data_IF_952744766303
#
_entry.id   IF_952744766303
#
_cell.length_a   1.000
_cell.length_b   1.000
_cell.length_c   1.000
_cell.angle_alpha   90.00
_cell.angle_beta   90.00
_cell.angle_gamma   90.00
#
_symmetry.space_group_name_H-M   'P 1'
#
loop_
_entity.id
_entity.type
_entity.pdbx_description
1 polymer ?
#
# COMPACT_ATOMS: atom_id res chain seq x y z
N UNK A 1 -5.75 5.27 28.58
CA UNK A 1 -5.92 5.83 27.21
C UNK A 1 -5.74 5.08 25.98
N UNK A 2 -4.23 4.30 26.51
CA UNK A 2 -4.38 3.47 25.40
C UNK A 2 -3.96 2.17 25.60
N UNK A 3 -4.15 1.49 24.65
CA UNK A 3 -4.43 -0.16 24.52
C UNK A 3 -3.13 -0.84 25.35
N UNK A 4 -2.82 -2.03 25.54
CA UNK A 4 -1.57 -2.55 26.03
C UNK A 4 -0.75 -3.02 24.85
N UNK A 5 0.32 -2.67 24.74
CA UNK A 5 1.31 -2.61 23.88
C UNK A 5 1.56 -1.19 22.85
N UNK A 6 0.92 -0.31 23.07
CA UNK A 6 1.34 0.57 22.60
C UNK A 6 1.99 2.10 23.36
N UNK A 7 3.39 2.74 22.79
CA UNK A 7 4.44 3.16 23.13
C UNK A 7 4.31 4.32 22.67
N UNK A 8 4.21 5.70 23.11
CA UNK A 8 4.18 6.65 22.89
C UNK A 8 5.57 7.27 23.01
N UNK A 9 6.70 7.92 21.97
CA UNK A 9 7.75 8.74 22.04
C UNK A 9 7.39 10.47 21.94
N UNK A 10 7.99 11.23 21.52
CA UNK A 10 8.36 12.53 21.72
C UNK A 10 9.34 12.88 21.10
N UNK A 11 9.80 12.97 19.78
CA UNK A 11 11.51 13.45 19.63
C UNK A 11 11.00 15.51 19.92
N UNK A 12 11.27 16.18 20.73
CA UNK A 12 11.89 17.35 20.95
C UNK A 12 12.56 18.42 21.21
N UNK A 13 12.42 19.74 20.26
CA UNK A 13 13.75 20.53 20.05
C UNK A 13 13.54 21.62 19.64
N UNK A 14 14.69 22.80 18.89
CA UNK A 14 14.18 23.97 18.43
C UNK A 14 13.77 23.95 17.74
N UNK A 15 13.04 25.09 16.62
CA UNK A 15 12.92 25.68 15.07
C UNK A 15 13.97 25.28 14.48
N UNK A 16 13.92 24.47 13.35
CA UNK A 16 15.40 24.26 12.68
C UNK A 16 16.53 23.04 13.20
N UNK A 17 16.59 22.10 14.09
CA UNK A 17 17.04 21.74 15.24
C UNK A 17 17.48 20.01 14.29
N UNK A 18 16.93 19.97 13.08
CA UNK A 18 16.56 18.61 12.54
C UNK A 18 16.14 17.43 13.02
N UNK A 19 14.83 17.91 13.73
CA UNK A 19 13.61 16.45 13.75
C UNK A 19 13.17 16.22 13.10
N UNK A 20 12.64 16.99 11.87
CA UNK A 20 11.84 16.40 10.53
C UNK A 20 12.91 15.99 9.70
N UNK A 21 14.58 16.06 9.57
CA UNK A 21 15.57 15.52 8.66
C UNK A 21 15.81 14.33 9.43
N UNK A 22 15.55 14.30 10.33
CA UNK A 22 16.02 12.91 11.54
C UNK A 22 15.05 11.76 10.91
N UNK A 23 13.63 12.48 10.60
CA UNK A 23 12.38 11.20 10.37
C UNK A 23 12.54 11.16 8.69
N UNK A 24 13.23 12.15 7.95
CA UNK A 24 13.28 11.98 6.64
C UNK A 24 14.16 10.85 6.38
N UNK A 25 15.34 11.10 6.96
CA UNK A 25 16.36 10.13 6.99
C UNK A 25 15.90 8.81 7.32
N UNK A 26 15.08 8.36 8.47
CA UNK A 26 14.63 7.10 8.60
C UNK A 26 13.62 6.51 7.93
N UNK A 27 12.91 7.40 7.38
CA UNK A 27 11.93 6.75 6.28
C UNK A 27 12.65 6.96 4.58
N UNK A 28 13.48 6.99 4.09
CA UNK A 28 14.59 6.64 3.28
C UNK A 28 15.14 5.09 3.79
N UNK A 29 15.69 5.32 4.74
CA UNK A 29 16.57 3.86 5.36
C UNK A 29 15.34 2.68 5.01
N UNK A 30 14.22 2.81 5.63
CA UNK A 30 13.52 2.37 5.57
C UNK A 30 12.72 2.23 4.11
N UNK A 31 13.05 2.61 3.06
CA UNK A 31 12.45 3.06 1.96
C UNK A 31 13.35 1.68 0.49
N UNK A 32 14.44 2.16 1.31
CA UNK A 32 15.72 1.60 0.32
C UNK A 32 15.79 0.37 0.86
N UNK A 33 15.46 -0.47 1.93
CA UNK A 33 15.74 -1.75 2.72
C UNK A 33 14.49 -2.50 2.18
N UNK A 34 13.14 -1.72 2.01
CA UNK A 34 12.00 -2.80 1.28
C UNK A 34 12.54 -2.56 0.04
N UNK A 35 13.13 -1.69 -0.86
CA UNK A 35 13.67 -1.79 -2.49
C UNK A 35 14.67 -3.10 -2.37
N UNK A 36 15.28 -2.90 -1.59
CA UNK A 36 16.63 -4.10 -1.58
C UNK A 36 15.66 -5.42 -1.57
N UNK A 37 14.77 -5.51 -0.43
CA UNK A 37 14.00 -6.79 -0.36
C UNK A 37 13.26 -7.09 -1.49
N UNK A 38 12.38 -6.20 -1.97
CA UNK A 38 11.44 -6.23 -3.12
C UNK A 38 12.53 -6.95 -4.51
N UNK A 39 13.48 -6.34 -5.07
CA UNK A 39 14.44 -6.60 -6.13
C UNK A 39 14.67 -8.26 -5.88
N UNK A 40 14.97 -8.37 -4.58
CA UNK A 40 15.61 -9.79 -4.14
C UNK A 40 14.40 -10.92 -4.28
N UNK A 41 13.58 -10.16 -4.09
CA UNK A 41 12.35 -11.19 -4.09
C UNK A 41 11.55 -11.82 -5.59
N UNK A 42 12.73 -10.88 -6.33
CA UNK A 42 11.66 -10.94 -7.75
C UNK A 42 10.21 -10.52 -7.97
N UNK A 43 9.97 -9.36 -7.88
CA UNK A 43 8.20 -9.47 -7.77
C UNK A 43 7.82 -8.75 -9.37
N UNK A 44 6.93 -8.92 -9.24
CA UNK A 44 6.54 -8.91 -10.68
C UNK A 44 6.33 -7.41 -11.18
N UNK A 45 6.31 -7.14 -11.96
CA UNK A 45 6.24 -5.37 -12.76
C UNK A 45 5.11 -4.56 -12.33
N UNK A 46 3.58 -5.27 -11.67
CA UNK A 46 2.51 -5.04 -11.64
C UNK A 46 1.97 -4.28 -10.15
N UNK A 47 3.29 -4.29 -9.43
CA UNK A 47 3.53 -3.99 -7.92
C UNK A 47 3.61 -2.70 -8.00
N UNK A 48 3.62 -2.02 -7.25
CA UNK A 48 3.66 -0.83 -6.32
C UNK A 48 5.26 -0.38 -6.85
N UNK A 49 6.23 0.68 -7.75
CA UNK A 49 7.30 0.30 -7.45
C UNK A 49 8.10 0.94 -6.25
N UNK A 50 9.23 0.74 -5.93
CA UNK A 50 9.65 1.04 -4.57
C UNK A 50 10.77 2.44 -5.91
N UNK A 51 11.05 3.13 -5.09
CA UNK A 51 12.52 4.00 -5.69
C UNK A 51 13.26 4.11 -4.69
N UNK A 52 14.63 3.32 -5.00
CA UNK A 52 15.87 3.40 -4.10
C UNK A 52 16.20 5.02 -4.33
N UNK A 53 16.79 5.19 -3.03
CA UNK A 53 17.26 6.65 -3.12
C UNK A 53 18.89 6.47 -2.55
N UNK A 54 19.63 6.95 -3.70
CA UNK A 54 21.45 6.63 -3.54
C UNK A 54 21.96 7.89 -2.75
N UNK A 55 22.93 7.58 -2.27
CA UNK A 55 23.68 8.08 -1.93
C UNK A 55 23.64 8.67 -0.54
N UNK A 56 22.98 7.82 0.55
CA UNK A 56 22.61 7.83 1.84
C UNK A 56 23.66 6.87 2.76
N UNK A 57 24.08 7.52 3.63
CA UNK A 57 25.11 6.98 4.60
C UNK A 57 24.12 7.73 6.01
N UNK A 58 24.12 5.75 6.58
CA UNK A 58 23.53 6.26 7.78
C UNK A 58 23.29 4.99 8.22
N UNK A 59 23.25 4.58 9.72
CA UNK A 59 23.00 3.32 10.00
C UNK A 59 21.94 3.84 11.21
N UNK A 60 20.77 2.62 11.25
CA UNK A 60 19.78 2.99 12.15
C UNK A 60 19.81 1.97 12.96
N UNK A 61 19.42 1.86 14.24
CA UNK A 61 19.37 0.63 15.04
C UNK A 61 17.91 0.51 15.83
N UNK A 62 17.42 -0.24 15.37
CA UNK A 62 16.12 -0.94 16.20
C UNK A 62 16.06 -1.88 16.96
N UNK A 63 14.84 -2.14 17.63
CA UNK A 63 14.67 -3.53 18.39
C UNK A 63 12.84 -3.64 17.92
N UNK A 64 13.34 -4.80 17.28
CA UNK A 64 11.89 -5.86 17.25
C UNK A 64 11.61 -7.18 18.30
N UNK A 65 10.24 -6.49 18.92
CA UNK A 65 9.57 -7.72 19.68
C UNK A 65 9.11 -8.68 19.42
N UNK A 66 8.92 -9.88 19.10
CA UNK A 66 7.84 -10.49 19.44
C UNK A 66 6.74 -10.81 19.99
N UNK A 67 5.57 -10.16 19.44
CA UNK A 67 3.96 -9.99 20.19
C UNK A 67 3.83 -11.60 20.90
N UNK A 68 3.83 -12.07 20.55
CA UNK A 68 3.93 -13.43 21.06
C UNK A 68 4.81 -13.75 21.90
N UNK A 69 5.56 -13.99 22.14
CA UNK A 69 7.22 -14.29 22.77
C UNK A 69 7.74 -13.46 23.46
N UNK A 70 7.29 -11.96 23.91
CA UNK A 70 8.26 -10.95 24.10
C UNK A 70 9.55 -11.48 24.09
N UNK A 71 10.52 -12.04 23.45
CA UNK A 71 11.06 -11.68 23.15
C UNK A 71 11.66 -10.45 22.16
N UNK A 72 12.75 -9.94 22.61
CA UNK A 72 13.55 -8.53 21.88
C UNK A 72 14.83 -8.98 20.62
N UNK A 73 14.18 -8.49 20.01
CA UNK A 73 15.99 -8.59 18.71
C UNK A 73 16.15 -7.50 18.33
N UNK A 74 17.67 -7.59 18.55
CA UNK A 74 18.14 -6.42 18.06
C UNK A 74 18.81 -6.04 16.58
N UNK A 75 18.31 -5.05 16.04
CA UNK A 75 18.20 -5.13 14.41
C UNK A 75 19.16 -3.18 13.93
N UNK A 76 20.16 -3.92 12.93
CA UNK A 76 20.72 -2.26 12.48
C UNK A 76 20.34 -2.21 11.00
N UNK A 77 20.23 -0.82 10.13
CA UNK A 77 19.93 -1.08 9.21
C UNK A 77 21.09 0.00 8.71
N UNK A 78 22.04 -0.18 7.33
CA UNK A 78 23.15 0.24 7.16
C UNK A 78 22.69 0.49 5.61
N UNK A 79 22.89 1.70 5.41
CA UNK A 79 22.96 2.67 3.98
C UNK A 79 24.30 3.58 3.82
N UNK A 80 24.77 2.99 2.75
CA UNK A 80 26.27 3.90 2.38
C UNK A 80 26.31 3.82 0.84
N UNK A 81 25.76 4.41 0.39
CA UNK A 81 25.43 4.90 -0.91
C UNK A 81 24.73 4.05 -1.63
N UNK A 82 25.42 3.00 -2.98
CA UNK A 82 24.63 2.01 -2.77
C UNK A 82 24.36 0.31 -2.45
N UNK A 83 24.83 0.61 -1.24
CA UNK A 83 24.77 -0.82 -0.56
C UNK A 83 24.08 -0.18 0.48
N UNK A 84 23.05 -1.62 0.79
CA UNK A 84 22.07 -1.80 1.75
C UNK A 84 22.75 -2.87 2.98
N UNK A 85 23.19 -3.14 4.00
CA UNK A 85 22.84 -3.88 4.48
C UNK A 85 22.01 -4.11 5.86
N UNK A 86 22.04 -5.38 6.43
CA UNK A 86 20.73 -5.23 7.18
C UNK A 86 21.18 -5.92 8.52
N UNK A 87 21.56 -6.04 10.01
CA UNK A 87 21.42 -6.99 11.35
C UNK A 87 20.01 -7.63 11.44
N UNK A 88 19.71 -9.10 11.91
CA UNK A 88 19.23 -9.40 12.64
C UNK A 88 19.60 -10.23 13.88
N UNK A 89 19.51 -9.64 15.02
CA UNK A 89 19.94 -10.73 16.15
C UNK A 89 21.86 -10.47 15.80
N UNK A 90 22.26 -12.01 15.82
CA UNK A 90 23.17 -12.39 15.21
C UNK A 90 23.52 -12.34 13.90
N UNK A 91 22.18 -12.38 12.72
CA UNK A 91 22.35 -12.23 11.32
C UNK A 91 23.07 -11.32 10.44
N UNK A 92 23.71 -11.07 9.99
CA UNK A 92 23.89 -10.44 9.23
C UNK A 92 24.36 -10.27 7.77
N UNK A 93 23.26 -9.74 6.89
CA UNK A 93 23.25 -9.53 5.48
C UNK A 93 23.99 -8.50 4.80
N UNK A 94 24.15 -8.73 3.58
CA UNK A 94 24.57 -7.29 2.33
C UNK A 94 23.26 -7.51 1.46
N UNK A 95 22.99 -6.78 0.91
CA UNK A 95 22.33 -6.44 -0.77
C UNK A 95 23.42 -6.49 -1.46
N UNK A 96 23.28 -6.91 -2.69
CA UNK A 96 23.81 -6.76 -4.05
C UNK A 96 23.97 -4.99 -4.29
N UNK A 97 24.90 -4.65 -4.36
CA UNK A 97 24.93 -2.87 -5.01
C UNK A 97 24.20 -2.61 -5.80
N UNK A 98 23.08 -1.67 -5.71
CA UNK A 98 22.29 -0.85 -6.55
C UNK A 98 23.04 -1.03 -8.35
N UNK A 99 23.95 -0.01 -8.27
CA UNK A 99 24.45 0.37 -9.39
C UNK A 99 25.43 -0.52 -10.03
N UNK A 100 25.86 -1.78 -8.99
CA UNK A 100 27.20 -2.49 -9.69
C UNK A 100 28.49 -2.33 -8.96
N UNK A 101 28.43 -1.09 -8.11
CA UNK A 101 29.82 -0.95 -7.44
C UNK A 101 29.66 -0.87 -5.74
N UNK A 102 30.20 -1.52 -5.11
CA UNK A 102 30.21 -2.04 -3.81
C UNK A 102 31.03 -0.77 -3.24
N UNK A 103 30.54 0.57 -2.14
CA UNK A 103 30.86 1.47 -1.54
C UNK A 103 31.32 0.81 -0.29
N UNK A 104 32.41 1.04 0.12
CA UNK A 104 32.80 0.07 1.43
C UNK A 104 32.80 -1.94 1.22
N UNK A 105 33.19 -2.12 0.27
CA UNK A 105 33.30 -3.87 0.50
C UNK A 105 33.93 -4.63 1.56
N UNK A 106 34.98 -3.46 2.36
CA UNK A 106 35.60 -3.80 3.46
C UNK A 106 34.79 -3.64 4.55
N UNK A 107 33.87 -2.69 5.06
CA UNK A 107 32.81 -2.92 5.90
C UNK A 107 32.32 -3.73 6.05
N UNK A 108 31.09 -4.60 5.07
CA UNK A 108 30.54 -5.73 5.43
C UNK A 108 30.82 -6.79 4.91
N UNK A 109 32.67 -7.31 5.06
CA UNK A 109 33.46 -8.49 4.63
C UNK A 109 32.51 -9.46 5.23
N UNK A 110 32.14 -9.70 6.39
CA UNK A 110 31.09 -10.55 7.03
C UNK A 110 30.26 -10.63 7.46
N UNK A 111 29.64 -10.25 6.09
CA UNK A 111 27.88 -10.39 5.72
C UNK A 111 27.39 -11.05 5.13
N UNK A 112 26.63 -11.63 5.05
CA UNK A 112 25.92 -12.86 3.88
C UNK A 112 25.41 -12.36 3.16
N UNK A 113 25.68 -12.79 2.01
CA UNK A 113 24.67 -12.24 0.48
C UNK A 113 23.58 -12.90 0.59
N UNK A 114 22.46 -11.63 0.77
CA UNK A 114 21.10 -12.06 0.95
C UNK A 114 20.70 -13.65 -0.24
N UNK A 115 21.42 -13.18 -1.47
CA UNK A 115 21.09 -13.78 -2.70
C UNK A 115 21.17 -15.72 -1.98
N UNK A 116 21.65 -15.72 -1.15
CA UNK A 116 21.74 -17.21 -0.28
C UNK A 116 20.39 -17.48 0.33
N UNK A 117 19.87 -16.55 0.49
CA UNK A 117 18.49 -17.24 1.47
C UNK A 117 17.52 -17.44 0.89
N UNK A 118 16.60 -18.53 1.25
CA UNK A 118 15.48 -18.72 0.40
C UNK A 118 14.20 -17.83 0.51
N UNK A 119 13.30 -17.63 -0.86
CA UNK A 119 12.45 -17.42 -0.40
C UNK A 119 11.67 -17.16 0.88
N UNK A 120 11.34 -18.41 1.55
CA UNK A 120 10.73 -18.25 2.77
C UNK A 120 11.86 -17.76 3.78
N UNK A 121 13.08 -17.68 3.84
CA UNK A 121 13.51 -16.95 4.54
C UNK A 121 13.30 -15.20 4.37
N UNK A 122 13.54 -14.87 3.12
CA UNK A 122 13.38 -13.49 2.93
C UNK A 122 11.61 -13.03 3.26
N UNK A 123 10.53 -13.97 2.94
CA UNK A 123 9.32 -13.28 3.83
C UNK A 123 9.31 -13.63 4.96
N UNK A 124 10.43 -14.21 5.86
CA UNK A 124 10.15 -14.44 7.35
C UNK A 124 10.86 -13.21 7.81
N UNK A 125 12.08 -12.37 6.87
CA UNK A 125 12.76 -11.25 7.48
C UNK A 125 11.61 -10.00 7.15
N UNK A 126 11.09 -10.08 5.42
CA UNK A 126 10.01 -8.97 5.24
C UNK A 126 8.29 -8.75 6.70
N UNK A 127 8.45 -9.98 7.02
CA UNK A 127 7.55 -9.99 8.07
C UNK A 127 8.26 -9.31 9.27
N UNK A 128 9.30 -9.66 9.85
CA UNK A 128 9.52 -8.89 11.31
C UNK A 128 9.97 -7.62 10.87
N UNK A 129 10.03 -7.05 9.94
CA UNK A 129 10.11 -5.60 9.53
C UNK A 129 8.40 -5.16 9.70
N UNK A 130 8.80 -3.81 10.52
CA UNK A 130 7.36 -3.19 10.86
C UNK A 130 7.12 -1.92 9.72
N UNK A 131 5.70 -2.05 9.45
CA UNK A 131 4.97 -1.49 8.72
C UNK A 131 4.73 0.29 9.36
N UNK A 132 5.04 0.98 8.88
CA UNK A 132 5.41 2.77 9.34
C UNK A 132 4.05 3.44 8.17
N UNK A 133 3.16 4.35 9.13
CA UNK A 133 2.15 5.25 8.69
C UNK A 133 2.68 6.62 9.19
N UNK A 134 3.24 7.11 8.39
CA UNK A 134 3.53 8.83 8.34
C UNK A 134 2.42 9.85 8.50
N UNK A 135 1.97 9.76 9.54
CA UNK A 135 0.44 10.89 9.08
C UNK A 135 1.09 12.35 9.28
N UNK A 136 1.00 13.12 8.03
CA UNK A 136 1.29 14.89 8.34
C UNK A 136 0.27 15.67 7.17
N UNK A 137 -0.47 16.44 7.77
CA UNK A 137 -1.25 17.18 6.88
C UNK A 137 -0.49 18.45 6.49
N UNK A 138 0.31 18.86 6.94
CA UNK A 138 1.15 19.94 6.69
C UNK A 138 0.93 20.09 4.81
N UNK A 139 0.69 21.34 4.20
CA UNK A 139 0.87 21.10 2.83
C UNK A 139 1.89 21.98 2.12
N UNK A 140 2.85 21.94 3.43
CA UNK A 140 4.58 22.30 3.36
C UNK A 140 5.75 21.07 3.50
N UNK A 141 5.23 19.80 3.29
CA UNK A 141 6.01 18.83 3.87
C UNK A 141 5.71 17.79 2.85
N UNK A 142 6.58 16.83 2.33
CA UNK A 142 6.83 15.93 1.52
C UNK A 142 5.95 16.15 -0.08
N UNK A 143 6.47 17.67 -0.46
CA UNK A 143 6.44 17.63 -1.63
C UNK A 143 7.51 17.39 -2.63
N UNK A 144 6.72 16.69 -4.32
CA UNK A 144 7.77 15.87 -4.80
C UNK A 144 8.57 16.59 -5.15
N UNK A 145 8.96 18.09 -5.60
CA UNK A 145 9.38 18.83 -6.22
C UNK A 145 11.07 18.93 -5.14
N UNK A 146 10.58 19.17 -3.77
CA UNK A 146 11.75 19.02 -2.85
C UNK A 146 12.32 17.79 -2.86
N UNK A 147 12.42 16.62 -3.63
CA UNK A 147 13.40 14.98 -3.35
C UNK A 147 13.62 15.01 -4.64
N UNK A 148 12.96 15.87 -5.85
CA UNK A 148 13.69 15.79 -7.32
C UNK A 148 15.44 15.77 -7.12
N UNK A 149 16.26 15.90 -6.75
CA UNK A 149 17.47 16.15 -6.42
C UNK A 149 18.19 14.78 -5.64
N UNK A 150 17.40 13.84 -5.10
CA UNK A 150 17.44 12.61 -4.62
C UNK A 150 18.21 11.47 -5.79
N UNK A 151 17.82 11.97 -7.06
CA UNK A 151 18.46 11.14 -8.01
C UNK A 151 17.55 9.51 -7.65
N UNK A 152 16.81 8.97 -7.74
CA UNK A 152 15.76 8.15 -7.39
C UNK A 152 15.99 7.08 -8.55
N UNK A 153 16.41 5.97 -8.04
CA UNK A 153 16.82 4.67 -8.89
C UNK A 153 15.60 3.99 -8.83
N UNK A 154 14.92 3.84 -10.12
CA UNK A 154 13.73 2.08 -10.42
C UNK A 154 14.08 1.40 -11.16
N UNK A 155 13.48 0.14 -10.68
CA UNK A 155 13.47 -1.35 -11.36
C UNK A 155 12.99 -1.08 -12.30
N UNK A 156 13.59 -1.45 -13.46
CA UNK A 156 13.07 -1.50 -15.28
C UNK A 156 13.62 -3.01 -15.17
N UNK A 157 12.95 -4.30 -15.64
CA UNK A 157 13.29 -5.92 -16.00
C UNK A 157 14.26 -6.22 -15.11
N UNK A 158 14.37 -5.81 -13.73
CA UNK A 158 15.11 -6.16 -12.50
C UNK A 158 16.42 -5.56 -12.88
N UNK A 159 16.97 -4.29 -13.22
CA UNK A 159 17.71 -3.24 -13.27
C UNK A 159 17.27 -2.21 -13.07
N UNK A 160 18.23 -1.53 -12.23
CA UNK A 160 18.39 -0.42 -11.64
C UNK A 160 18.57 0.99 -12.52
N UNK A 161 17.42 1.79 -13.14
CA UNK A 161 16.94 2.84 -14.08
C UNK A 161 17.50 3.90 -13.41
N UNK A 162 17.70 5.51 -13.51
CA UNK A 162 17.08 6.88 -13.46
C UNK A 162 16.25 7.01 -14.30
N UNK A 163 14.75 7.35 -13.49
CA UNK A 163 13.84 7.89 -14.01
C UNK A 163 13.66 9.46 -12.97
N UNK A 164 13.47 10.19 -14.30
CA UNK A 164 13.20 11.62 -14.60
C UNK A 164 11.85 11.87 -14.00
N UNK A 165 11.03 11.56 -13.97
CA UNK A 165 9.56 12.06 -13.79
C UNK A 165 8.90 11.62 -12.32
N UNK A 166 9.54 10.72 -11.77
CA UNK A 166 8.79 10.77 -10.62
C UNK A 166 9.99 10.76 -8.99
N UNK A 167 9.52 10.85 -7.82
CA UNK A 167 10.72 10.82 -6.81
C UNK A 167 10.02 9.74 -6.01
N UNK A 168 11.12 9.25 -5.35
CA UNK A 168 10.49 7.84 -4.06
C UNK A 168 9.59 8.18 -3.31
N UNK A 169 9.20 9.74 -2.86
CA UNK A 169 7.98 9.86 -1.88
C UNK A 169 6.85 9.94 -3.14
N UNK A 170 6.76 9.88 -4.00
CA UNK A 170 5.69 9.76 -4.98
C UNK A 170 4.75 8.51 -4.46
N UNK A 171 5.72 7.39 -4.78
CA UNK A 171 5.07 6.36 -4.44
C UNK A 171 4.81 5.65 -2.71
N UNK A 172 4.88 6.57 -2.14
CA UNK A 172 4.70 6.34 -0.94
C UNK A 172 3.32 6.95 -0.72
N UNK A 173 2.42 7.59 -0.83
CA UNK A 173 1.57 8.22 -1.47
C UNK A 173 0.60 7.15 -1.39
N UNK A 174 -0.83 6.58 -0.43
CA UNK A 174 -1.43 5.51 -1.16
C UNK A 174 -2.76 5.95 -1.48
N UNK A 175 -3.21 5.45 -1.92
CA UNK A 175 -5.13 5.95 -2.34
C UNK A 175 -5.75 5.14 -1.54
N UNK A 176 -5.50 3.63 -1.90
CA UNK A 176 -6.08 2.82 -0.91
C UNK A 176 -4.61 2.26 -0.12
N UNK A 177 -4.79 2.13 1.08
CA UNK A 177 -3.71 1.15 2.22
C UNK A 177 -3.53 -0.48 1.26
N UNK A 178 -2.52 -0.38 0.70
CA UNK A 178 -2.27 -1.52 -0.29
C UNK A 178 -1.32 -2.27 0.72
N UNK A 179 -0.42 -2.10 1.83
CA UNK A 179 -0.03 -2.49 2.66
C UNK A 179 1.52 -2.86 1.65
N UNK A 180 1.93 -2.57 0.52
CA UNK A 180 2.93 -3.00 -0.38
C UNK A 180 4.03 -2.19 0.31
N UNK A 181 3.92 -1.21 0.52
CA UNK A 181 5.51 -0.77 0.49
C UNK A 181 5.81 -0.59 2.58
N UNK A 182 7.18 -0.67 2.63
CA UNK A 182 7.46 -0.53 4.54
C UNK A 182 6.95 0.66 4.65
N UNK A 183 6.59 1.85 4.09
CA UNK A 183 6.56 3.30 4.87
C UNK A 183 4.67 3.52 3.81
N UNK A 184 3.95 4.13 4.56
CA UNK A 184 2.59 4.64 3.76
C UNK A 184 2.67 6.57 4.67
N UNK A 185 2.69 7.27 3.53
CA UNK A 185 2.49 8.54 3.64
C UNK A 185 1.22 8.80 3.79
N UNK A 186 0.54 9.52 4.45
CA UNK A 186 -0.93 10.04 4.83
C UNK A 186 -1.12 10.94 5.08
N UNK A 187 -1.91 12.34 4.48
CA UNK A 187 -2.99 11.70 3.57
C UNK A 187 -2.58 11.38 2.46
N UNK A 188 -3.61 10.59 1.42
CA UNK A 188 -2.68 10.78 -0.34
C UNK A 188 -2.82 12.10 -0.55
N UNK A 189 -2.10 12.33 -1.81
CA UNK A 189 -1.60 13.12 -2.17
C UNK A 189 -1.57 13.26 -3.54
N UNK A 190 -2.20 13.67 -4.66
CA UNK A 190 -2.26 13.76 -6.04
C UNK A 190 -1.38 15.17 -6.29
N UNK A 191 -0.22 14.88 -7.06
CA UNK A 191 1.10 15.87 -7.09
C UNK A 191 1.45 16.86 -6.26
N UNK A 192 1.28 16.04 -4.73
CA UNK A 192 1.74 17.14 -3.81
C UNK A 192 0.02 17.55 -3.52
N UNK A 193 -1.08 17.80 -3.56
CA UNK A 193 -2.01 18.33 -3.17
C UNK A 193 -2.65 17.51 -2.30
N UNK A 194 -3.43 17.58 -1.38
CA UNK A 194 -4.16 16.97 -0.34
C UNK A 194 -5.99 17.42 -0.82
N UNK A 195 -6.37 16.27 -1.47
CA UNK A 195 -7.58 16.19 -1.94
C UNK A 195 -8.19 15.88 -0.39
N UNK A 196 -8.76 16.99 0.44
CA UNK A 196 -9.99 16.84 1.55
C UNK A 196 -11.29 15.82 1.31
N UNK A 197 -12.03 15.87 0.07
CA UNK A 197 -13.17 15.76 -0.59
C UNK A 197 -13.17 13.51 -0.35
N UNK A 198 -11.75 13.59 -0.91
CA UNK A 198 -11.64 11.93 -1.34
C UNK A 198 -10.98 11.45 0.11
N UNK A 199 -10.51 11.78 1.20
CA UNK A 199 -10.46 11.78 2.65
C UNK A 199 -11.58 11.34 3.27
N UNK A 200 -12.65 12.08 3.43
CA UNK A 200 -13.62 11.61 3.56
C UNK A 200 -14.61 10.64 3.29
N UNK A 201 -14.57 10.72 2.22
CA UNK A 201 -15.17 9.37 1.21
C UNK A 201 -14.42 8.16 2.06
N UNK A 202 -12.99 8.38 2.44
CA UNK A 202 -12.10 7.22 2.84
C UNK A 202 -12.62 6.84 4.18
N UNK A 203 -12.56 7.57 4.37
CA UNK A 203 -12.65 7.78 5.96
C UNK A 203 -14.46 6.78 6.55
N UNK A 204 -15.02 7.57 6.03
CA UNK A 204 -16.27 7.23 6.11
C UNK A 204 -16.32 5.38 5.64
N UNK A 205 -15.78 4.98 4.30
CA UNK A 205 -15.48 3.79 3.75
C UNK A 205 -15.17 2.32 5.02
N UNK A 206 -13.50 3.17 5.39
CA UNK A 206 -13.56 2.23 6.28
C UNK A 206 -13.99 2.30 7.75
N UNK A 207 -14.51 3.62 8.39
CA UNK A 207 -15.54 3.41 9.22
C UNK A 207 -16.59 2.85 8.99
N UNK A 208 -17.30 2.93 8.12
CA UNK A 208 -18.42 1.58 7.96
C UNK A 208 -17.83 -0.19 8.02
N UNK A 209 -16.58 -0.13 6.97
CA UNK A 209 -15.86 -1.62 6.80
C UNK A 209 -15.22 -1.92 8.28
N UNK A 210 -14.72 -1.17 9.16
CA UNK A 210 -14.74 -1.41 10.68
C UNK A 210 -15.98 -2.22 11.68
N UNK A 211 -17.48 -1.05 11.46
CA UNK A 211 -18.31 -1.42 11.80
C UNK A 211 -19.25 -3.10 11.46
N UNK A 212 -19.04 -2.97 9.86
CA UNK A 212 -19.18 -4.30 9.35
C UNK A 212 -18.56 -5.39 10.02
N UNK A 213 -17.11 -5.18 10.17
CA UNK A 213 -16.57 -6.01 11.03
C UNK A 213 -16.73 -6.76 12.48
N UNK A 214 -16.88 -5.95 13.18
CA UNK A 214 -16.92 -5.57 14.24
C UNK A 214 -18.57 -6.76 14.65
N UNK A 215 -19.55 -5.76 14.24
CA UNK A 215 -21.03 -6.75 14.49
C UNK A 215 -20.78 -7.99 14.28
N UNK A 216 -20.35 -8.26 12.78
CA UNK A 216 -20.40 -9.89 12.15
C UNK A 216 -19.52 -10.60 12.74
N UNK A 217 -18.19 -10.50 13.06
CA UNK A 217 -17.24 -11.33 13.90
C UNK A 217 -16.84 -11.67 15.31
N UNK A 218 -17.37 -10.14 16.02
CA UNK A 218 -16.72 -10.21 16.98
C UNK A 218 -18.22 -9.78 18.34
N UNK A 219 -19.34 -9.36 17.61
CA UNK A 219 -20.38 -9.75 18.21
C UNK A 219 -20.69 -8.50 19.27
N UNK A 220 -19.67 -7.31 19.17
CA UNK A 220 -19.28 -6.28 19.94
C UNK A 220 -20.49 -5.27 19.69
N UNK A 221 -20.95 -4.57 20.98
CA UNK A 221 -22.02 -3.63 20.41
C UNK A 221 -21.63 -2.26 20.21
N UNK A 222 -20.15 -2.28 21.26
CA UNK A 222 -19.48 -0.57 20.90
C UNK A 222 -18.58 -0.77 19.82
N UNK A 223 -18.18 0.21 19.05
CA UNK A 223 -17.70 0.67 17.96
C UNK A 223 -16.19 0.98 18.46
N UNK A 224 -16.67 1.97 19.76
CA UNK A 224 -15.61 2.71 20.28
C UNK A 224 -15.92 2.66 21.81
N UNK A 225 -14.95 2.41 22.75
CA UNK A 225 -15.54 2.60 24.45
C UNK A 225 -16.58 3.33 24.57
N UNK A 226 -17.69 2.95 25.09
CA UNK A 226 -18.64 4.43 25.23
C UNK A 226 -19.41 4.73 24.13
N UNK A 227 -19.63 4.01 22.89
CA UNK A 227 -20.62 4.70 22.22
C UNK A 227 -21.24 3.18 21.02
N UNK A 228 -21.96 3.20 21.07
CA UNK A 228 -22.82 1.89 20.36
C UNK A 228 -23.45 2.71 18.80
N UNK A 229 -23.48 1.88 17.78
CA UNK A 229 -23.92 2.07 16.53
C UNK A 229 -25.56 2.03 16.67
N UNK A 230 -26.28 3.24 16.61
CA UNK A 230 -27.66 3.24 16.42
C UNK A 230 -28.09 3.35 15.43
N UNK A 231 -27.88 3.60 14.42
CA UNK A 231 -28.44 3.53 12.80
C UNK A 231 -27.09 3.51 11.74
N UNK A 232 -26.96 2.92 10.73
CA UNK A 232 -26.30 3.27 9.99
C UNK A 232 -27.53 3.73 8.39
N UNK A 233 -26.99 4.85 7.92
CA UNK A 233 -28.04 5.24 6.85
C UNK A 233 -27.27 5.18 5.92
N UNK A 234 -27.53 4.63 4.65
CA UNK A 234 -26.53 4.62 3.21
C UNK A 234 -27.31 5.61 2.48
N UNK A 235 -26.92 6.39 1.51
CA UNK A 235 -27.37 7.41 1.03
C UNK A 235 -26.66 6.57 -0.86
N UNK A 236 -27.75 6.59 -1.59
CA UNK A 236 -27.48 6.12 -2.88
C UNK A 236 -26.92 7.20 -3.72
N UNK A 237 -25.42 6.81 -4.87
CA UNK A 237 -25.05 8.05 -5.14
C UNK A 237 -25.72 7.29 -6.53
N UNK A 238 -27.19 8.02 -7.16
CA UNK A 238 -27.53 7.83 -7.95
C UNK A 238 -27.03 7.56 -9.31
N UNK A 239 -26.81 6.92 -9.72
CA UNK A 239 -27.04 6.58 -11.78
C UNK A 239 -25.27 6.79 -12.14
N UNK A 240 -24.64 7.09 -11.29
CA UNK A 240 -23.11 7.61 -11.79
C UNK A 240 -22.03 6.50 -12.34
N UNK A 241 -22.48 5.37 -11.52
CA UNK A 241 -21.90 3.92 -12.24
C UNK A 241 -22.47 3.71 -13.66
N UNK A 242 -24.06 3.79 -13.54
CA UNK A 242 -25.20 3.51 -14.54
C UNK A 242 -25.00 4.20 -15.71
N UNK A 243 -24.69 5.65 -15.59
CA UNK A 243 -24.14 6.51 -16.84
C UNK A 243 -22.91 6.29 -17.73
N UNK A 244 -22.14 6.08 -16.47
CA UNK A 244 -20.62 5.78 -17.17
C UNK A 244 -20.85 4.59 -17.90
N UNK A 245 -21.25 2.98 -17.59
CA UNK A 245 -21.56 1.94 -17.99
C UNK A 245 -22.69 2.06 -19.46
N UNK A 246 -23.63 2.95 -19.35
CA UNK A 246 -24.26 2.86 -20.56
C UNK A 246 -23.89 3.56 -21.67
N UNK A 247 -23.01 4.60 -21.48
CA UNK A 247 -21.98 5.24 -22.78
C UNK A 247 -21.37 4.09 -23.68
N UNK A 248 -21.45 2.86 -23.13
CA UNK A 248 -20.57 2.00 -23.86
C UNK A 248 -21.79 0.76 -24.37
N UNK A 249 -22.75 0.95 -24.31
CA UNK A 249 -23.81 0.20 -24.51
C UNK A 249 -25.06 0.43 -25.74
N UNK A 250 -24.46 1.83 -25.92
CA UNK A 250 -25.84 3.01 -27.08
C UNK A 250 -27.56 2.75 -26.12
N UNK A 251 -27.60 1.96 -24.84
CA UNK A 251 -28.48 2.36 -24.21
C UNK A 251 -29.56 3.74 -23.99
N UNK A 252 -30.34 3.76 -24.80
CA UNK A 252 -31.04 5.11 -24.56
C UNK A 252 -31.49 6.16 -23.23
N UNK A 253 -31.57 4.91 -22.40
CA UNK A 253 -31.66 5.49 -21.03
C UNK A 253 -31.27 4.69 -19.97
N UNK A 254 -31.22 5.25 -18.47
CA UNK A 254 -30.88 4.07 -17.47
C UNK A 254 -31.61 3.21 -17.29
N UNK A 255 -33.10 2.91 -17.06
CA UNK A 255 -33.98 1.55 -17.28
C UNK A 255 -33.65 0.49 -18.28
N UNK A 256 -33.12 0.87 -19.72
CA UNK A 256 -33.18 0.40 -20.91
C UNK A 256 -31.52 -0.09 -20.56
N UNK A 257 -30.43 0.21 -20.11
CA UNK A 257 -29.53 -0.38 -19.60
C UNK A 257 -29.80 -1.51 -18.36
N UNK A 258 -30.17 -1.02 -17.38
CA UNK A 258 -30.50 -2.28 -16.52
C UNK A 258 -31.12 -3.10 -17.08
N UNK A 259 -31.68 -3.02 -17.93
CA UNK A 259 -32.96 -4.24 -18.60
C UNK A 259 -31.78 -5.12 -19.55
N UNK A 260 -31.19 -4.17 -19.79
CA UNK A 260 -29.87 -5.53 -20.65
C UNK A 260 -29.13 -5.76 -19.70
N UNK A 261 -28.89 -5.04 -18.92
CA UNK A 261 -27.66 -5.68 -17.69
C UNK A 261 -28.43 -6.75 -16.98
N UNK A 262 -29.83 -6.80 -16.33
CA UNK A 262 -30.29 -7.72 -15.84
C UNK A 262 -30.42 -8.88 -16.44
N UNK A 263 -30.01 -8.70 -17.62
CA UNK A 263 -30.77 -10.00 -19.12
C UNK A 263 -29.50 -10.71 -19.06
N UNK A 264 -28.35 -10.37 -19.02
CA UNK A 264 -27.04 -10.73 -19.32
C UNK A 264 -26.91 -11.68 -18.09
N UNK A 265 -27.23 -10.63 -16.78
CA UNK A 265 -26.89 -11.57 -15.50
C UNK A 265 -27.71 -12.71 -15.36
N UNK A 266 -28.62 -12.88 -15.89
CA UNK A 266 -29.75 -13.93 -16.29
C UNK A 266 -28.94 -15.21 -16.98
N UNK A 267 -28.06 -14.34 -18.42
CA UNK A 267 -27.62 -15.16 -18.83
C UNK A 267 -26.61 -16.14 -18.54
N UNK A 268 -26.20 -17.66 -18.41
CA UNK A 268 -25.15 -18.39 -18.15
C UNK A 268 -24.32 -17.77 -18.58
N UNK A 269 -24.16 -17.95 -19.99
CA UNK A 269 -23.19 -17.88 -20.88
C UNK A 269 -22.67 -16.32 -21.09
N UNK A 270 -23.41 -15.60 -20.19
CA UNK A 270 -22.82 -14.13 -20.28
C UNK A 270 -21.53 -14.18 -19.38
N UNK A 271 -20.54 -13.15 -19.74
CA UNK A 271 -19.28 -13.18 -18.62
C UNK A 271 -20.36 -12.25 -17.19
N UNK A 272 -20.99 -11.32 -17.48
CA UNK A 272 -21.73 -11.32 -15.98
C UNK A 272 -21.93 -11.64 -14.95
N UNK A 273 -22.71 -12.73 -16.03
CA UNK A 273 -23.47 -13.96 -15.02
C UNK A 273 -22.11 -14.79 -14.38
N UNK A 274 -21.09 -15.17 -15.07
CA UNK A 274 -19.92 -16.20 -14.73
C UNK A 274 -19.52 -15.46 -13.19
N UNK A 275 -18.99 -14.10 -13.69
CA UNK A 275 -18.38 -13.28 -12.29
C UNK A 275 -19.75 -13.06 -11.29
N UNK A 276 -20.95 -13.05 -11.28
CA UNK A 276 -21.57 -12.66 -9.94
C UNK A 276 -21.68 -14.05 -9.42
N UNK A 277 -21.98 -15.21 -10.21
CA UNK A 277 -21.60 -16.38 -9.32
C UNK A 277 -20.32 -16.67 -8.87
N UNK A 278 -19.20 -16.63 -9.51
CA UNK A 278 -17.61 -16.20 -9.14
C UNK A 278 -17.83 -15.91 -7.63
N UNK A 279 -18.31 -14.82 -7.61
CA UNK A 279 -18.23 -13.98 -6.10
C UNK A 279 -19.38 -15.25 -5.30
N UNK A 280 -20.42 -16.19 -5.34
CA UNK A 280 -21.20 -16.92 -4.88
C UNK A 280 -22.62 -16.08 -4.75
N UNK A 281 -22.80 -14.93 -5.72
CA UNK A 281 -24.45 -14.64 -5.51
C UNK A 281 -25.19 -15.43 -6.62
N UNK A 282 -26.47 -15.14 -6.23
CA UNK A 282 -27.35 -15.46 -7.47
C UNK A 282 -28.00 -14.54 -8.11
N UNK A 283 -27.51 -15.13 -9.52
CA UNK A 283 -27.91 -14.30 -10.91
C UNK A 283 -29.57 -14.42 -11.07
N UNK A 284 -30.61 -15.27 -10.49
CA UNK A 284 -31.93 -15.03 -10.64
C UNK A 284 -32.21 -13.84 -10.03
N UNK A 285 -31.48 -13.07 -8.89
CA UNK A 285 -31.93 -12.27 -8.09
C UNK A 285 -31.69 -10.64 -8.91
N UNK A 286 -31.16 -10.99 -9.94
CA UNK A 286 -30.63 -9.72 -10.11
C UNK A 286 -31.94 -9.10 -10.63
N UNK A 287 -32.12 -7.81 -9.47
CA UNK A 287 -33.44 -6.51 -10.01
C UNK A 287 -33.08 -5.58 -8.91
N UNK A 288 -33.48 -4.31 -9.28
CA UNK A 288 -33.75 -3.29 -8.15
C UNK A 288 -32.18 -2.91 -7.99
N UNK A 289 -32.08 -2.86 -6.65
CA UNK A 289 -31.08 -2.26 -5.69
C UNK A 289 -30.15 -3.87 -5.82
N UNK A 290 -29.97 -5.01 -6.11
CA UNK A 290 -29.21 -6.10 -6.06
C UNK A 290 -28.40 -6.24 -7.74
N UNK A 291 -29.14 -6.22 -8.91
CA UNK A 291 -28.69 -5.72 -9.85
C UNK A 291 -27.63 -4.48 -10.03
N UNK A 292 -27.69 -3.40 -9.49
CA UNK A 292 -26.87 -2.03 -9.38
C UNK A 292 -25.73 -2.74 -8.38
N UNK A 293 -25.60 -3.90 -7.24
CA UNK A 293 -24.82 -4.19 -6.75
C UNK A 293 -23.83 -5.43 -8.00
N UNK A 294 -24.46 -5.91 -8.41
CA UNK A 294 -23.88 -6.47 -9.74
C UNK A 294 -23.44 -5.94 -10.28
N UNK A 295 -23.77 -4.79 -11.21
CA UNK A 295 -22.92 -3.90 -12.09
C UNK A 295 -22.02 -3.64 -11.53
N UNK A 296 -21.80 -3.30 -10.40
CA UNK A 296 -20.79 -2.82 -9.60
C UNK A 296 -19.56 -3.42 -9.13
N UNK A 297 -20.04 -4.92 -9.33
CA UNK A 297 -18.90 -6.24 -8.86
C UNK A 297 -18.43 -6.33 -10.20
N UNK A 298 -19.38 -6.08 -11.59
CA UNK A 298 -19.03 -6.79 -12.72
C UNK A 298 -17.90 -5.43 -13.12
N UNK A 299 -18.03 -4.40 -12.83
CA UNK A 299 -17.61 -2.77 -13.03
C UNK A 299 -16.18 -3.03 -12.87
N UNK A 300 -16.12 -3.38 -11.22
CA UNK A 300 -14.93 -3.25 -10.31
C UNK A 300 -13.97 -4.40 -10.76
N UNK A 301 -14.70 -5.76 -11.34
CA UNK A 301 -14.06 -6.92 -12.01
C UNK A 301 -12.78 -6.68 -13.13
N UNK A 302 -13.31 -5.74 -13.96
CA UNK A 302 -12.87 -4.92 -15.20
C UNK A 302 -11.73 -4.59 -15.05
N UNK A 303 -12.23 -3.22 -14.02
CA UNK A 303 -11.28 -2.24 -13.68
C UNK A 303 -10.34 -2.51 -12.87
N UNK A 304 -10.39 -3.28 -12.31
CA UNK A 304 -9.24 -4.70 -11.32
C UNK A 304 -8.32 -5.21 -12.82
N UNK A 305 -8.54 -5.81 -13.46
CA UNK A 305 -8.07 -6.84 -14.46
C UNK A 305 -7.48 -5.87 -15.35
N UNK A 306 -7.77 -4.70 -16.19
CA UNK A 306 -7.52 -4.08 -16.60
C UNK A 306 -5.68 -2.91 -15.88
N UNK A 307 -6.12 -3.35 -14.91
CA UNK A 307 -4.87 -2.70 -14.49
C UNK A 307 -3.69 -3.31 -14.05
N UNK A 308 -3.37 -4.77 -14.24
CA UNK A 308 -2.55 -6.13 -14.20
C UNK A 308 -2.48 -6.18 -15.69
N UNK A 309 -1.13 -6.46 -15.75
CA UNK A 309 -0.48 -6.85 -17.45
C UNK A 309 -1.23 -8.52 -17.74
N UNK A 310 -0.87 -9.36 -16.03
CA UNK A 310 -1.56 -10.55 -16.05
C UNK A 310 -2.63 -10.78 -16.60
N UNK A 311 -3.33 -9.78 -16.70
CA UNK A 311 -5.19 -9.81 -16.94
C UNK A 311 -5.26 -9.85 -18.43
N UNK A 312 -4.07 -9.00 -19.83
CA UNK A 312 -4.37 -8.42 -20.54
C UNK A 312 -4.72 -9.67 -22.00
N UNK A 313 -4.69 -11.04 -21.46
CA UNK A 313 -5.10 -12.09 -22.11
C UNK A 313 -6.79 -12.59 -21.70
N UNK A 314 -7.37 -12.34 -21.17
CA UNK A 314 -9.07 -12.45 -20.65
C UNK A 314 -9.87 -11.00 -20.93
#
# INVERSE_FOLDING_TARGET
FFAAGVTISAIVGKNGSGKSSLLDLTYRMFNNLGYCLKRSLKHKPTEPHLGFVPDLYADLDFVVIDPKTDVKTYCCIHNYGDTVAFEYGKEKFKFPPIRGKADNEDEFAGYEPLESLTRKELGKLSHCLFYTIVINYSMQAFLPDEYTSDGTLWLQDNEPILAMKSTWIDEMFHKNDGYMTPIVLNPYRNHGTIDMGNIDELIDTYALSLLIFYKNRKRQKEFMPGYTTGRIEFSRNDGKLIDKCRQFTGAADRQQFMNLFCDAVKDPMHYASQIVRAYGFDTDRANGMTAELYLYLVYKTFAIAAKYADYEVY
#
